data_IF_655884142191
#
_entry.id   IF_655884142191
#
_cell.length_a   1.000
_cell.length_b   1.000
_cell.length_c   1.000
_cell.angle_alpha   90.00
_cell.angle_beta   90.00
_cell.angle_gamma   90.00
#
_symmetry.space_group_name_H-M   'P 1'
#
loop_
_entity.id
_entity.type
_entity.pdbx_description
1 polymer ?
#
# COMPACT_ATOMS: atom_id res chain seq x y z
N UNK A 1 -21.96 14.78 2.65
CA UNK A 1 -21.57 14.08 3.72
C UNK A 1 -21.13 15.50 4.26
N UNK A 2 -21.04 14.91 5.88
CA UNK A 2 -20.76 16.18 6.81
C UNK A 2 -18.77 16.59 6.98
N UNK A 3 -18.42 17.33 7.31
CA UNK A 3 -17.45 17.75 7.01
C UNK A 3 -16.42 16.82 7.89
N UNK A 4 -16.57 16.17 9.25
CA UNK A 4 -16.31 14.98 10.15
C UNK A 4 -16.08 13.98 8.97
N UNK A 5 -17.16 13.52 8.24
CA UNK A 5 -16.81 12.48 7.18
C UNK A 5 -16.09 11.95 6.70
N UNK A 6 -15.61 13.45 5.81
CA UNK A 6 -14.27 13.70 4.91
C UNK A 6 -13.01 13.43 5.61
N UNK A 7 -13.21 13.95 6.71
CA UNK A 7 -11.75 13.78 7.10
C UNK A 7 -11.66 12.59 7.91
N UNK A 8 -12.71 11.66 8.01
CA UNK A 8 -12.42 10.23 8.28
C UNK A 8 -12.06 9.45 7.18
N UNK A 9 -12.85 10.00 6.16
CA UNK A 9 -12.08 9.04 4.88
C UNK A 9 -10.87 9.14 4.37
N UNK A 10 -9.92 10.23 4.73
CA UNK A 10 -8.42 10.52 4.32
C UNK A 10 -7.86 10.09 4.93
N UNK A 11 -8.78 9.99 6.37
CA UNK A 11 -7.83 9.49 7.46
C UNK A 11 -7.73 8.01 7.64
N UNK A 12 -8.84 7.21 6.92
CA UNK A 12 -8.98 6.20 6.54
C UNK A 12 -8.28 5.38 5.47
N UNK A 13 -8.02 5.84 4.65
CA UNK A 13 -7.11 5.98 3.29
C UNK A 13 -5.89 5.54 3.63
N UNK A 14 -5.14 7.32 4.44
CA UNK A 14 -3.90 6.53 4.91
C UNK A 14 -3.27 5.78 5.83
N UNK A 15 -4.43 5.25 6.91
CA UNK A 15 -3.80 4.51 7.74
C UNK A 15 -4.06 2.80 6.91
N UNK A 16 -4.66 3.08 5.86
CA UNK A 16 -4.98 1.61 5.07
C UNK A 16 -3.57 1.53 4.57
N UNK A 17 -2.79 2.54 3.87
CA UNK A 17 -1.42 2.31 3.04
C UNK A 17 -0.72 2.24 3.96
N UNK A 18 -0.41 2.65 5.28
CA UNK A 18 0.12 2.41 6.39
C UNK A 18 0.64 1.15 6.65
N UNK A 19 -0.83 0.06 6.64
CA UNK A 19 -1.02 -1.05 7.00
C UNK A 19 0.20 -1.90 6.13
N UNK A 20 -0.83 -1.30 4.58
CA UNK A 20 -0.42 -2.38 3.42
C UNK A 20 1.19 -2.32 3.63
N UNK A 21 1.83 -1.21 3.85
CA UNK A 21 3.90 -0.53 3.69
C UNK A 21 4.23 -1.47 5.30
N UNK A 22 3.44 -1.61 6.01
CA UNK A 22 3.91 -2.68 7.09
C UNK A 22 3.59 -4.01 6.90
N UNK A 23 3.10 -4.85 5.85
CA UNK A 23 2.71 -6.06 5.78
C UNK A 23 1.62 -6.64 6.70
N UNK A 24 0.83 -5.63 6.74
CA UNK A 24 -0.26 -6.28 7.74
C UNK A 24 -1.93 -5.74 7.02
N UNK A 25 -1.83 -6.86 6.56
CA UNK A 25 -3.06 -6.76 5.01
C UNK A 25 -4.08 -6.91 5.66
N UNK A 26 -4.59 -7.32 6.85
CA UNK A 26 -5.72 -7.88 7.54
C UNK A 26 -5.93 -6.45 8.65
N UNK A 27 -5.33 -5.67 9.33
CA UNK A 27 -5.65 -4.16 10.11
C UNK A 27 -6.63 -3.50 8.75
N UNK A 28 -5.31 -3.71 7.61
CA UNK A 28 -5.76 -2.55 6.29
C UNK A 28 -7.19 -3.12 6.12
N UNK A 29 -7.29 -4.46 5.95
CA UNK A 29 -8.66 -4.76 5.25
C UNK A 29 -9.77 -4.69 5.95
N UNK A 30 -9.48 -4.58 7.40
CA UNK A 30 -10.47 -4.00 8.51
C UNK A 30 -11.17 -2.86 8.28
N UNK A 31 -9.94 -1.74 7.92
CA UNK A 31 -10.33 -0.89 8.02
C UNK A 31 -10.57 -0.13 6.51
N UNK A 32 -10.16 -1.14 5.76
CA UNK A 32 -11.02 -1.11 3.96
C UNK A 32 -12.72 -1.03 4.03
N UNK A 33 -13.22 -1.91 4.81
CA UNK A 33 -14.35 -2.64 4.96
C UNK A 33 -15.03 -1.48 5.87
N UNK A 34 -14.32 -0.60 6.64
CA UNK A 34 -14.96 0.43 7.29
C UNK A 34 -15.06 1.20 6.41
N UNK A 35 -14.20 1.43 5.79
CA UNK A 35 -14.40 2.94 4.75
C UNK A 35 -15.15 2.56 3.72
N UNK A 36 -15.57 1.56 3.53
CA UNK A 36 -16.11 0.56 2.07
C UNK A 36 -17.79 1.00 2.91
N UNK A 37 -17.85 0.65 4.10
CA UNK A 37 -19.20 0.91 4.79
C UNK A 37 -19.78 2.28 5.42
N UNK A 38 -18.50 3.19 5.31
CA UNK A 38 -19.20 4.83 5.42
C UNK A 38 -19.78 5.23 3.96
N UNK A 39 -18.79 4.93 2.53
CA UNK A 39 -18.57 5.69 1.02
C UNK A 39 -19.00 4.65 0.10
N UNK A 40 -19.92 4.06 0.05
CA UNK A 40 -19.79 2.72 -0.74
C UNK A 40 -19.77 2.96 -2.21
N UNK A 41 -20.40 4.30 -2.58
CA UNK A 41 -20.66 4.65 -4.04
C UNK A 41 -19.15 4.94 -4.44
N UNK A 42 -17.97 5.23 -4.10
CA UNK A 42 -16.77 5.60 -4.21
C UNK A 42 -15.96 4.68 -4.56
N UNK A 43 -15.53 4.97 -5.79
CA UNK A 43 -14.76 3.58 -6.25
C UNK A 43 -13.37 3.73 -5.83
N UNK A 44 -12.99 4.65 -5.59
CA UNK A 44 -11.83 4.24 -4.62
C UNK A 44 -11.63 3.08 -3.16
N UNK A 45 -12.79 3.68 -2.41
CA UNK A 45 -13.41 3.01 -1.01
C UNK A 45 -13.29 1.40 -1.77
N UNK A 46 -14.17 0.57 -3.03
CA UNK A 46 -13.96 -0.06 -3.51
C UNK A 46 -12.87 -1.12 -3.87
N UNK A 47 -11.59 0.02 -4.69
CA UNK A 47 -10.90 0.00 -5.18
C UNK A 47 -9.61 -0.23 -3.67
N UNK A 48 -9.88 -0.03 -2.82
CA UNK A 48 -9.26 -0.38 -1.09
C UNK A 48 -9.34 -1.64 -0.67
N UNK A 49 -10.81 -1.86 -1.16
CA UNK A 49 -11.36 -3.22 -0.02
C UNK A 49 -10.60 -4.11 -0.84
N UNK A 50 -10.81 -4.26 -2.63
CA UNK A 50 -10.67 -5.21 -3.43
C UNK A 50 -9.32 -5.68 -3.15
N UNK A 51 -8.05 -4.46 -3.36
CA UNK A 51 -6.77 -4.36 -3.00
C UNK A 51 -6.19 -4.99 -1.90
N UNK A 52 -6.85 -4.60 -0.80
CA UNK A 52 -6.72 -5.74 0.85
C UNK A 52 -6.62 -6.98 0.67
N UNK A 53 -8.19 -7.62 0.00
CA UNK A 53 -8.74 -9.04 -0.47
C UNK A 53 -7.41 -9.84 -1.04
N UNK A 54 -7.09 -8.63 -1.89
CA UNK A 54 -6.07 -9.53 -3.07
C UNK A 54 -4.62 -9.41 -2.49
N UNK A 55 -4.16 -8.46 -1.46
CA UNK A 55 -2.91 -8.67 -0.54
C UNK A 55 -2.93 -10.19 0.20
N UNK A 56 -4.81 -10.51 1.03
CA UNK A 56 -4.99 -11.53 1.53
C UNK A 56 -5.07 -12.85 1.15
N UNK A 57 -4.87 -12.71 -0.51
CA UNK A 57 -5.14 -13.74 -1.50
C UNK A 57 -6.85 -14.17 -1.38
N UNK A 58 -7.39 -13.80 -1.10
CA UNK A 58 -9.15 -13.37 -1.16
C UNK A 58 -8.95 -13.10 -2.62
N UNK A 59 -8.99 -13.86 -3.84
CA UNK A 59 -8.80 -13.61 -5.17
C UNK A 59 -10.29 -13.49 -5.91
N UNK A 60 -11.60 -13.89 -5.23
CA UNK A 60 -12.95 -14.36 -5.44
C UNK A 60 -13.57 -13.07 -5.20
N UNK A 61 -13.29 -12.14 -3.74
CA UNK A 61 -13.73 -11.41 -2.89
C UNK A 61 -13.17 -9.98 -3.76
N UNK A 62 -11.92 -10.39 -3.97
CA UNK A 62 -11.42 -8.95 -4.54
C UNK A 62 -11.64 -9.24 -6.29
N UNK A 63 -11.85 -9.95 -7.16
CA UNK A 63 -12.14 -9.78 -8.19
C UNK A 63 -14.13 -8.70 -7.69
N UNK A 64 -15.02 -9.80 -6.70
CA UNK A 64 -16.38 -9.07 -6.92
C UNK A 64 -16.38 -7.60 -6.63
N UNK A 65 -15.57 -7.21 -5.64
CA UNK A 65 -15.56 -5.51 -5.26
C UNK A 65 -14.71 -4.76 -5.72
N UNK A 66 -14.15 -5.19 -6.99
CA UNK A 66 -13.39 -4.46 -8.08
C UNK A 66 -14.64 -4.54 -9.36
N UNK A 67 -15.24 -5.35 -9.42
CA UNK A 67 -15.67 -5.40 -10.76
C UNK A 67 -16.65 -4.23 -11.46
N UNK A 68 -17.63 -3.56 -10.81
CA UNK A 68 -18.29 -2.66 -10.89
C UNK A 68 -17.92 -1.24 -11.53
N UNK A 69 -16.87 -1.37 -10.89
CA UNK A 69 -15.96 0.28 -11.65
C UNK A 69 -14.83 -0.18 -12.23
N UNK A 70 -14.00 -1.56 -12.00
CA UNK A 70 -13.36 -2.18 -12.53
C UNK A 70 -13.60 -1.90 -14.07
N UNK A 71 -14.49 -3.28 -14.46
CA UNK A 71 -14.90 -3.98 -15.54
C UNK A 71 -16.00 -2.46 -16.50
N UNK A 72 -15.99 -1.49 -15.78
CA UNK A 72 -16.38 -0.37 -16.67
C UNK A 72 -15.71 0.82 -17.38
N UNK A 73 -14.40 0.39 -16.81
CA UNK A 73 -13.19 1.51 -17.21
C UNK A 73 -13.75 2.80 -16.47
N UNK A 74 -13.89 3.14 -15.40
CA UNK A 74 -14.28 3.81 -14.71
C UNK A 74 -13.25 4.52 -13.96
N UNK A 75 -12.67 3.46 -13.01
CA UNK A 75 -11.34 3.73 -12.20
C UNK A 75 -10.34 2.62 -12.05
N UNK A 76 -8.99 3.34 -12.53
CA UNK A 76 -7.93 2.51 -12.92
C UNK A 76 -7.73 1.56 -11.73
N UNK A 77 -7.34 2.10 -10.46
CA UNK A 77 -7.01 0.72 -9.33
C UNK A 77 -8.14 -0.36 -9.44
N UNK A 78 -9.51 0.13 -9.58
CA UNK A 78 -10.64 -0.99 -9.35
C UNK A 78 -10.14 -2.09 -10.68
N UNK A 79 -10.04 -1.54 -11.96
CA UNK A 79 -9.84 -2.25 -13.65
C UNK A 79 -8.49 -3.06 -13.28
N UNK A 80 -7.36 -2.38 -12.72
CA UNK A 80 -6.38 -3.01 -12.00
C UNK A 80 -6.18 -4.75 -10.99
N UNK A 81 -6.65 -4.05 -10.11
CA UNK A 81 -7.33 -5.05 -9.32
C UNK A 81 -7.93 -6.17 -9.68
N UNK A 82 -9.12 -5.46 -10.58
CA UNK A 82 -9.83 -6.82 -10.93
C UNK A 82 -9.14 -7.94 -12.17
N UNK A 83 -8.14 -7.33 -12.58
CA UNK A 83 -7.01 -7.85 -13.67
C UNK A 83 -6.56 -8.41 -13.29
N UNK A 84 -5.98 -8.22 -11.86
CA UNK A 84 -4.72 -9.41 -11.05
C UNK A 84 -5.96 -10.60 -10.22
N UNK A 85 -6.69 -10.10 -10.08
CA UNK A 85 -7.90 -10.95 -9.20
C UNK A 85 -8.09 -12.27 -10.71
N UNK A 86 -8.69 -11.69 -12.08
CA UNK A 86 -8.37 -12.50 -12.76
C UNK A 86 -7.47 -13.62 -13.97
N UNK A 87 -6.65 -13.28 -13.49
CA UNK A 87 -5.28 -13.74 -13.75
C UNK A 87 -5.24 -14.86 -12.58
N UNK A 88 -5.57 -14.96 -11.45
CA UNK A 88 -5.32 -16.17 -10.21
C UNK A 88 -6.72 -16.42 -10.83
N UNK A 89 -7.39 -15.94 -11.56
CA UNK A 89 -8.64 -17.07 -11.28
C UNK A 89 -9.15 -17.45 -12.84
N UNK A 90 -7.90 -17.81 -13.63
CA UNK A 90 -8.09 -17.95 -15.01
C UNK A 90 -9.02 -17.16 -15.88
N UNK A 91 -9.15 -15.95 -15.21
CA UNK A 91 -10.44 -15.28 -16.29
C UNK A 91 -9.57 -14.12 -17.38
N UNK A 92 -8.98 -14.76 -17.66
CA UNK A 92 -8.19 -13.89 -18.36
C UNK A 92 -8.79 -12.82 -20.02
N UNK A 93 -9.85 -13.61 -20.13
CA UNK A 93 -10.36 -12.46 -21.07
C UNK A 93 -11.27 -11.71 -20.51
N UNK A 94 -11.27 -11.69 -18.85
CA UNK A 94 -12.56 -10.38 -18.44
C UNK A 94 -11.77 -9.57 -17.85
N UNK A 95 -10.32 -9.82 -17.28
CA UNK A 95 -9.17 -9.37 -17.14
C UNK A 95 -8.66 -7.81 -17.91
N UNK A 96 -8.39 -8.66 -19.53
CA UNK A 96 -7.85 -7.88 -20.59
C UNK A 96 -9.26 -6.77 -20.90
N UNK A 97 -10.39 -7.64 -20.79
CA UNK A 97 -11.64 -6.50 -20.93
C UNK A 97 -11.41 -5.12 -20.02
N UNK A 98 -11.54 -5.54 -19.07
CA UNK A 98 -11.00 -4.45 -18.26
C UNK A 98 -9.83 -3.09 -18.09
N UNK A 99 -9.05 -3.55 -18.32
CA UNK A 99 -7.92 -3.07 -18.53
C UNK A 99 -8.32 -1.76 -19.96
N UNK A 100 -8.60 -2.85 -20.93
CA UNK A 100 -8.52 -2.15 -22.50
C UNK A 100 -9.87 -1.60 -22.03
N UNK A 101 -10.41 -1.17 -21.37
CA UNK A 101 -11.86 -0.36 -21.13
C UNK A 101 -11.54 0.86 -20.51
N UNK A 102 -10.14 0.62 -19.34
CA UNK A 102 -9.36 1.86 -18.90
C UNK A 102 -8.65 2.31 -19.46
N UNK A 103 -8.12 2.31 -20.69
CA UNK A 103 -7.44 2.75 -21.46
C UNK A 103 -6.92 3.78 -21.34
N UNK A 104 -7.50 5.13 -21.22
CA UNK A 104 -7.41 6.56 -21.38
C UNK A 104 -6.98 7.23 -20.05
N UNK A 105 -6.93 6.08 -19.40
CA UNK A 105 -7.00 6.38 -17.90
C UNK A 105 -5.43 5.82 -17.67
N UNK A 106 -4.36 5.60 -17.95
CA UNK A 106 -3.03 4.70 -18.21
C UNK A 106 -2.19 4.68 -19.13
N UNK A 107 -2.88 5.02 -20.39
CA UNK A 107 -1.87 4.85 -21.58
C UNK A 107 -1.01 6.94 -21.40
N UNK A 108 0.05 6.31 -21.70
CA UNK A 108 1.36 7.48 -21.62
C UNK A 108 1.61 7.68 -20.42
N UNK A 109 1.18 6.74 -19.19
CA UNK A 109 1.24 7.58 -17.17
C UNK A 109 2.87 6.76 -17.15
N UNK A 110 3.56 7.67 -16.80
CA UNK A 110 4.81 6.97 -16.30
C UNK A 110 4.79 7.55 -14.99
N UNK A 111 5.30 6.42 -13.85
CA UNK A 111 5.36 7.27 -12.82
C UNK A 111 6.82 7.29 -12.25
N UNK A 112 7.99 7.04 -13.21
CA UNK A 112 9.44 7.36 -13.54
C UNK A 112 9.48 8.33 -12.60
N UNK A 113 10.72 8.64 -11.92
CA UNK A 113 10.95 9.86 -10.71
C UNK A 113 9.75 10.40 -9.40
N UNK A 114 8.86 9.67 -9.88
CA UNK A 114 7.68 10.39 -9.06
C UNK A 114 7.57 9.20 -7.80
N UNK A 115 8.26 8.40 -7.62
CA UNK A 115 8.56 7.43 -6.11
C UNK A 115 9.82 7.89 -5.34
N UNK A 116 8.98 8.77 -4.55
CA UNK A 116 10.24 9.21 -3.20
C UNK A 116 10.10 8.43 -1.90
N UNK A 117 11.22 8.61 -1.03
CA UNK A 117 11.37 7.95 0.06
C UNK A 117 10.23 8.32 0.64
N UNK A 118 9.65 9.32 0.62
CA UNK A 118 8.06 10.18 0.95
C UNK A 118 6.82 9.44 0.71
N UNK A 119 6.79 8.97 -0.52
CA UNK A 119 5.87 9.70 -1.18
C UNK A 119 5.98 8.22 -2.83
N UNK A 120 4.73 7.15 -2.04
CA UNK A 120 4.69 6.05 -3.37
C UNK A 120 3.02 6.38 -4.29
N UNK A 121 2.93 6.27 -4.73
CA UNK A 121 1.92 6.16 -6.37
C UNK A 121 1.19 5.13 -6.18
N UNK A 122 0.15 4.95 -5.55
CA UNK A 122 -0.57 3.80 -5.50
C UNK A 122 -1.37 3.06 -6.80
N UNK A 123 -1.64 4.09 -7.70
CA UNK A 123 -2.15 4.00 -8.80
C UNK A 123 -1.06 2.82 -9.93
N UNK A 124 -1.27 1.70 -10.42
CA UNK A 124 -0.24 1.67 -11.78
C UNK A 124 -0.15 2.26 -13.07
N UNK A 125 1.01 2.41 -13.14
CA UNK A 125 1.33 3.06 -14.47
C UNK A 125 1.19 2.51 -15.63
N UNK A 126 1.37 2.92 -16.90
CA UNK A 126 1.31 2.35 -18.20
C UNK A 126 2.55 0.88 -18.39
N UNK A 127 3.23 0.91 -17.76
CA UNK A 127 4.37 -0.13 -17.72
C UNK A 127 3.77 -0.92 -16.88
N UNK A 128 2.77 -1.03 -16.06
CA UNK A 128 2.96 -1.78 -14.75
C UNK A 128 1.48 -2.30 -15.53
N UNK A 129 0.41 -1.52 -16.06
CA UNK A 129 -0.75 -2.46 -16.99
C UNK A 129 -0.58 -3.50 -18.26
N UNK A 130 0.86 -2.70 -18.74
CA UNK A 130 1.04 -3.80 -19.97
C UNK A 130 1.86 -4.66 -19.61
N UNK A 131 2.43 -4.47 -18.70
CA UNK A 131 2.86 -6.04 -17.93
C UNK A 131 1.64 -7.24 -17.59
N UNK A 132 0.27 -6.63 -16.70
CA UNK A 132 -0.71 -7.63 -16.71
C UNK A 132 -1.29 -7.91 -17.66
N UNK A 133 -1.05 -6.90 -18.73
CA UNK A 133 -2.04 -7.25 -20.52
C UNK A 133 -0.90 -8.38 -20.45
N UNK A 134 0.16 -8.25 -20.78
CA UNK A 134 1.59 -9.47 -21.07
C UNK A 134 1.06 -11.02 -20.78
N UNK A 135 0.47 -10.98 -19.46
CA UNK A 135 0.63 -12.11 -18.65
C UNK A 135 -0.73 -12.67 -19.13
N UNK A 136 -1.86 -11.90 -19.05
CA UNK A 136 -3.17 -12.10 -19.00
C UNK A 136 -3.07 -12.77 -20.68
N UNK A 137 -2.87 -12.00 -21.63
CA UNK A 137 -2.49 -12.26 -22.64
C UNK A 137 -2.07 -13.86 -23.06
N UNK A 138 -1.08 -14.35 -22.49
CA UNK A 138 -0.22 -14.97 -22.55
C UNK A 138 -0.91 -16.21 -21.85
N UNK A 139 -1.98 -15.77 -20.27
CA UNK A 139 -2.81 -17.44 -19.96
C UNK A 139 -4.44 -17.50 -20.98
N UNK A 140 -4.21 -16.22 -22.02
CA UNK A 140 -5.72 -16.64 -22.83
C UNK A 140 -4.90 -17.45 -23.84
N UNK A 141 -3.83 -17.68 -24.14
CA UNK A 141 -2.97 -18.34 -25.34
C UNK A 141 -3.04 -17.51 -26.00
N UNK A 142 -3.00 -15.80 -26.46
CA UNK A 142 -2.67 -15.05 -27.50
C UNK A 142 -1.09 -14.79 -27.34
N UNK A 143 -0.09 -15.60 -28.35
CA UNK A 143 1.42 -14.83 -27.48
C UNK A 143 2.01 -13.62 -28.04
N UNK A 144 1.45 -13.89 -29.37
CA UNK A 144 1.81 -12.42 -30.22
C UNK A 144 1.08 -11.11 -29.51
N UNK A 145 0.04 -11.12 -29.09
CA UNK A 145 -0.59 -9.65 -28.32
C UNK A 145 0.20 -9.45 -26.80
N UNK A 146 0.75 -10.84 -26.35
CA UNK A 146 1.36 -10.88 -25.50
C UNK A 146 2.92 -10.23 -25.28
N UNK A 147 3.32 -10.35 -26.41
CA UNK A 147 4.26 -9.93 -26.43
C UNK A 147 4.45 -8.10 -27.02
N UNK A 148 3.16 -8.01 -28.15
CA UNK A 148 2.98 -6.65 -28.14
C UNK A 148 2.90 -6.04 -27.13
N UNK A 149 2.37 -6.42 -25.69
CA UNK A 149 2.14 -5.99 -24.62
C UNK A 149 3.47 -5.55 -23.54
N UNK A 150 4.23 -6.62 -24.09
CA UNK A 150 5.78 -6.80 -23.13
C UNK A 150 7.06 -5.69 -23.76
N UNK A 151 6.87 -5.38 -25.11
CA UNK A 151 7.55 -4.57 -25.94
C UNK A 151 7.09 -3.44 -25.16
N UNK A 152 5.87 -2.78 -25.23
CA UNK A 152 5.46 -1.68 -24.77
C UNK A 152 5.47 -1.49 -23.35
N UNK A 153 5.85 -2.53 -22.46
CA UNK A 153 5.89 -1.95 -21.19
C UNK A 153 7.46 -1.91 -20.98
N UNK A 154 8.56 -2.77 -21.62
CA UNK A 154 9.63 -2.84 -22.10
C UNK A 154 10.12 -1.32 -22.10
N UNK A 155 9.66 -0.46 -23.13
CA UNK A 155 9.80 0.92 -23.82
C UNK A 155 9.23 1.96 -22.80
N UNK A 156 8.35 1.68 -21.78
CA UNK A 156 7.69 2.50 -21.05
C UNK A 156 8.78 1.80 -19.63
N UNK A 157 9.25 1.11 -19.05
CA UNK A 157 10.23 1.01 -18.06
C UNK A 157 11.22 -0.08 -18.33
N UNK A 158 12.30 0.09 -18.64
CA UNK A 158 13.20 -1.11 -19.17
C UNK A 158 13.31 -1.86 -17.48
N UNK A 159 13.83 -1.53 -16.67
CA UNK A 159 14.30 -2.34 -15.67
C UNK A 159 12.89 -3.28 -15.16
N UNK A 160 11.82 -3.20 -15.48
CA UNK A 160 10.89 -4.48 -15.38
C UNK A 160 11.49 -5.78 -15.65
N UNK A 161 11.86 -6.38 -14.51
CA UNK A 161 12.89 -7.56 -14.78
C UNK A 161 11.86 -8.78 -15.57
N UNK A 162 10.28 -8.84 -14.89
CA UNK A 162 9.31 -9.65 -15.31
C UNK A 162 9.08 -10.02 -16.82
N UNK A 163 9.17 -8.58 -17.54
CA UNK A 163 8.89 -8.31 -18.98
C UNK A 163 9.71 -8.90 -19.62
N UNK A 164 11.12 -8.35 -19.37
CA UNK A 164 12.47 -9.17 -19.76
C UNK A 164 12.65 -10.38 -19.67
N UNK A 165 11.99 -10.90 -18.94
CA UNK A 165 12.00 -12.39 -18.70
C UNK A 165 10.68 -13.14 -19.91
N UNK A 166 9.65 -12.42 -19.73
CA UNK A 166 8.18 -13.08 -20.96
C UNK A 166 9.21 -12.73 -21.73
N UNK A 167 9.13 -12.05 -22.28
CA UNK A 167 10.47 -11.78 -23.50
C UNK A 167 10.91 -12.68 -24.23
N UNK A 168 11.80 -13.28 -23.30
CA UNK A 168 12.95 -14.13 -23.49
C UNK A 168 12.32 -15.44 -23.56
N UNK A 169 11.29 -15.81 -22.34
CA UNK A 169 10.34 -16.41 -22.64
C UNK A 169 9.90 -17.06 -24.03
N UNK A 170 9.05 -16.10 -24.74
CA UNK A 170 8.51 -16.24 -26.26
C UNK A 170 9.61 -16.06 -27.26
N UNK A 171 10.74 -16.32 -26.76
CA UNK A 171 11.88 -16.40 -28.03
C UNK A 171 12.42 -14.64 -28.89
N UNK A 172 12.06 -14.20 -28.12
CA UNK A 172 12.16 -12.78 -28.60
C UNK A 172 13.83 -12.59 -28.52
N UNK A 173 13.83 -11.65 -30.22
CA UNK A 173 15.59 -11.10 -29.66
C UNK A 173 15.89 -10.03 -28.88
N UNK A 174 16.81 -10.41 -28.24
CA UNK A 174 17.08 -8.96 -27.29
C UNK A 174 18.49 -8.78 -27.15
N UNK A 175 18.57 -7.31 -27.35
CA UNK A 175 19.66 -7.00 -27.16
C UNK A 175 20.13 -6.74 -25.55
N UNK A 176 20.78 -7.98 -24.88
CA UNK A 176 21.21 -7.99 -23.44
C UNK A 176 21.84 -6.43 -23.29
N UNK A 177 23.26 -6.41 -23.84
CA UNK A 177 23.64 -4.87 -23.87
C UNK A 177 22.86 -3.46 -23.37
N UNK A 178 21.76 -3.62 -24.54
CA UNK A 178 21.14 -2.20 -24.74
C UNK A 178 19.61 -2.45 -23.80
N UNK A 179 19.21 -3.80 -22.91
CA UNK A 179 17.90 -3.59 -22.57
C UNK A 179 17.66 -3.36 -21.10
N UNK A 180 18.85 -2.99 -20.26
CA UNK A 180 18.55 -2.12 -18.77
C UNK A 180 19.43 -1.02 -19.11
N UNK A 181 18.75 -0.06 -20.00
CA UNK A 181 19.61 1.33 -20.14
C UNK A 181 18.76 2.42 -19.85
N UNK A 182 18.93 3.53 -19.00
CA UNK A 182 17.79 4.43 -18.74
C UNK A 182 17.72 5.73 -20.32
N UNK A 183 16.61 5.46 -20.95
CA UNK A 183 15.92 5.95 -22.50
C UNK A 183 15.82 7.42 -21.65
N UNK A 184 16.04 7.97 -22.93
CA UNK A 184 15.75 9.90 -22.96
C UNK A 184 14.64 10.00 -22.15
N UNK A 185 13.08 9.36 -23.19
CA UNK A 185 12.28 9.88 -22.53
C UNK A 185 11.93 9.66 -20.99
N UNK A 186 12.88 8.58 -20.53
CA UNK A 186 12.53 8.05 -19.10
C UNK A 186 13.59 8.71 -18.22
N UNK A 187 14.89 9.75 -18.22
CA UNK A 187 15.54 10.80 -18.45
C UNK A 187 14.76 11.99 -18.11
N UNK A 188 13.72 12.74 -18.89
CA UNK A 188 13.29 13.33 -19.22
C UNK A 188 12.48 13.58 -18.19
N UNK A 189 11.46 12.65 -17.63
CA UNK A 189 10.70 11.85 -16.84
C UNK A 189 10.74 12.21 -15.44
N UNK A 190 12.15 12.16 -15.19
CA UNK A 190 12.78 12.15 -13.69
C UNK A 190 12.80 13.78 -13.44
N UNK A 191 13.69 14.32 -14.40
CA UNK A 191 13.81 16.07 -14.29
C UNK A 191 12.92 16.46 -14.76
N UNK A 192 11.18 15.84 -15.32
CA UNK A 192 10.33 17.15 -14.77
C UNK A 192 9.49 16.33 -13.66
N UNK A 193 9.96 15.05 -13.23
CA UNK A 193 9.22 14.86 -11.56
C UNK A 193 10.06 15.61 -10.44
N UNK A 194 11.24 15.99 -10.66
CA UNK A 194 11.68 16.65 -9.62
C UNK A 194 11.98 18.12 -9.74
N UNK A 195 11.63 18.61 -11.00
CA UNK A 195 11.13 19.85 -10.86
C UNK A 195 9.80 20.32 -10.39
N UNK A 196 8.64 19.19 -10.44
CA UNK A 196 7.53 18.88 -9.70
C UNK A 196 7.27 19.28 -8.36
N UNK A 197 8.22 18.34 -7.48
CA UNK A 197 8.85 18.39 -6.54
C UNK A 197 9.16 19.71 -5.57
N UNK A 198 10.26 20.23 -5.99
CA UNK A 198 10.55 21.39 -5.89
C UNK A 198 9.72 22.60 -5.74
N UNK A 199 8.84 22.78 -6.96
CA UNK A 199 7.67 24.08 -6.97
C UNK A 199 6.27 23.47 -5.67
N UNK A 200 6.42 22.28 -5.25
CA UNK A 200 5.46 22.40 -4.08
C UNK A 200 6.42 22.74 -2.42
N UNK A 201 7.67 23.16 -2.66
CA UNK A 201 8.26 23.22 -1.20
C UNK A 201 8.22 24.57 -1.33
N UNK A 202 7.66 25.59 -2.42
CA UNK A 202 7.89 26.85 -2.24
C UNK A 202 6.34 27.54 -2.04
N UNK A 203 5.61 27.37 -0.63
CA UNK A 203 5.23 28.29 0.32
C UNK A 203 5.83 29.39 0.30
N UNK A 204 5.27 30.69 -0.47
CA UNK A 204 5.53 32.36 -0.50
C UNK A 204 5.32 32.13 1.06
N UNK A 205 6.65 32.78 1.64
CA UNK A 205 6.89 33.32 2.83
C UNK A 205 6.64 34.83 2.74
N UNK A 206 4.90 34.99 3.00
CA UNK A 206 4.33 36.87 3.11
C UNK A 206 3.93 36.54 4.31
N UNK A 207 5.20 37.54 4.99
CA UNK A 207 4.77 38.34 6.15
C UNK A 207 3.67 38.66 6.62
N UNK A 208 3.23 37.66 7.67
CA UNK A 208 1.06 38.45 8.12
C UNK A 208 1.61 39.83 8.57
N UNK A 209 0.60 40.63 8.90
CA UNK A 209 0.28 41.59 9.58
C UNK A 209 0.20 41.90 10.88
N UNK A 210 0.93 42.67 11.35
CA UNK A 210 1.34 42.80 13.02
C UNK A 210 0.08 43.36 13.38
N UNK A 211 -0.77 42.97 14.30
CA UNK A 211 -1.54 43.14 15.44
C UNK A 211 -1.15 42.82 16.68
N UNK A 212 -1.04 44.24 17.41
CA UNK A 212 -0.83 44.24 19.14
C UNK A 212 -1.17 42.54 20.00
N UNK A 213 -0.09 42.14 20.40
CA UNK A 213 -0.59 41.04 21.40
C UNK A 213 -1.03 41.68 22.44
N UNK A 214 -1.96 41.34 23.22
CA UNK A 214 -2.49 40.96 24.75
C UNK A 214 -2.12 39.61 25.04
N UNK A 215 -1.27 39.74 25.56
CA UNK A 215 -0.42 38.39 26.86
C UNK A 215 -1.71 38.06 27.78
N UNK A 216 -1.94 36.41 27.51
CA UNK A 216 -2.30 35.51 28.16
C UNK A 216 -2.62 34.31 27.88
N UNK A 217 -0.90 33.30 28.24
CA UNK A 217 -0.63 32.12 28.85
C UNK A 217 -1.65 30.95 27.77
N UNK A 218 -1.35 30.12 26.57
CA UNK A 218 -2.12 28.71 26.66
C UNK A 218 -1.23 28.02 25.75
N UNK A 219 0.56 27.60 25.67
CA UNK A 219 1.24 26.62 25.45
C UNK A 219 0.45 25.47 25.48
N UNK A 220 -0.95 24.64 24.96
CA UNK A 220 -1.39 23.69 24.80
C UNK A 220 -2.21 22.58 24.05
N UNK A 221 -2.18 23.49 22.58
CA UNK A 221 -3.00 23.17 21.37
C UNK A 221 -2.35 21.50 20.22
N UNK A 222 -1.24 21.33 20.88
CA UNK A 222 -0.78 20.56 19.51
C UNK A 222 -1.26 18.62 19.99
N UNK A 223 -1.71 18.62 21.11
CA UNK A 223 -2.14 17.56 21.82
C UNK A 223 -4.12 17.24 21.63
N UNK A 224 -4.27 17.26 20.57
CA UNK A 224 -5.62 17.19 20.34
C UNK A 224 -6.48 16.10 19.55
N UNK A 225 -5.64 14.72 19.23
CA UNK A 225 -5.96 14.14 18.54
C UNK A 225 -5.85 13.06 19.39
N UNK A 226 -5.81 12.57 20.54
CA UNK A 226 -5.18 11.22 21.51
C UNK A 226 -7.31 11.67 21.98
N UNK A 227 -8.13 9.93 21.08
CA UNK A 227 -9.19 9.84 22.07
C UNK A 227 -9.36 10.36 23.48
N UNK A 228 -10.32 10.86 23.86
CA UNK A 228 -10.49 11.18 25.24
C UNK A 228 -10.73 10.21 25.97
N UNK A 229 -11.22 9.31 25.10
CA UNK A 229 -12.35 7.92 25.65
C UNK A 229 -11.04 7.00 25.38
N UNK A 230 -9.95 6.51 25.82
CA UNK A 230 -8.94 5.45 26.22
C UNK A 230 -9.93 4.59 26.82
N UNK A 231 -10.46 3.51 25.87
CA UNK A 231 -10.96 1.79 26.76
C UNK A 231 -10.38 1.23 27.75
N UNK A 232 -8.84 1.46 27.30
CA UNK A 232 -7.72 1.44 29.08
C UNK A 232 -7.82 2.46 29.53
N UNK A 233 -8.08 3.92 29.83
CA UNK A 233 -8.26 4.40 30.99
C UNK A 233 -9.79 5.41 31.06
N UNK A 234 -10.22 4.38 32.22
CA UNK A 234 -11.69 4.94 32.41
C UNK A 234 -11.53 6.56 33.49
N UNK A 235 -11.66 7.51 32.70
CA UNK A 235 -11.81 8.74 32.88
C UNK A 235 -12.83 8.91 34.01
N UNK A 236 -12.04 8.82 35.34
CA UNK A 236 -13.06 8.61 36.52
C UNK A 236 -13.82 10.73 36.14
N UNK A 237 -14.44 11.11 35.98
CA UNK A 237 -14.62 12.42 36.82
C UNK A 237 -15.36 12.54 38.32
N UNK A 238 -14.14 13.94 38.79
CA UNK A 238 -14.58 13.85 40.37
C UNK A 238 -13.08 13.81 40.95
N UNK A 239 -12.64 14.84 40.66
CA UNK A 239 -11.81 15.23 42.20
C UNK A 239 -10.75 14.79 42.63
N UNK A 240 -9.18 14.36 42.21
CA UNK A 240 -8.66 14.80 42.91
C UNK A 240 -7.24 14.56 42.25
N UNK A 241 -6.58 16.15 42.33
CA UNK A 241 -4.83 15.60 41.43
C UNK A 241 -3.90 15.91 43.03
N UNK A 242 -2.90 14.49 42.62
CA UNK A 242 -1.80 14.19 43.27
C UNK A 242 -1.93 12.86 43.79
N UNK A 243 -0.72 12.26 43.60
CA UNK A 243 -0.42 10.94 43.18
C UNK A 243 -0.96 9.50 42.80
N UNK A 244 -0.69 9.22 41.85
CA UNK A 244 0.15 8.36 41.39
C UNK A 244 0.79 7.89 39.97
N UNK A 245 2.00 8.07 39.83
CA UNK A 245 2.88 7.68 39.31
C UNK A 245 2.90 6.48 39.07
N UNK A 246 2.22 5.39 38.98
CA UNK A 246 2.89 4.52 39.31
C UNK A 246 2.33 3.40 38.14
N UNK A 247 3.22 2.84 36.89
CA UNK A 247 2.47 1.71 35.86
C UNK A 247 1.77 0.43 36.62
N UNK A 248 0.50 0.48 36.40
CA UNK A 248 -0.50 -0.43 36.80
C UNK A 248 -1.18 -1.13 35.50
N UNK A 249 -0.61 -1.48 34.34
CA UNK A 249 -1.05 -2.27 33.23
C UNK A 249 -1.94 -3.43 33.74
N UNK A 250 -2.59 -3.08 34.16
CA UNK A 250 -3.63 -4.39 34.44
C UNK A 250 -4.21 -5.08 33.56
N UNK A 251 -3.49 -5.78 32.52
CA UNK A 251 -4.17 -7.14 31.95
C UNK A 251 -5.37 -7.33 31.88
N UNK A 252 -6.66 -7.41 31.43
CA UNK A 252 -7.81 -8.28 32.16
C UNK A 252 -6.82 -9.67 31.85
N UNK A 253 -7.14 -10.47 33.56
CA UNK A 253 -6.52 -11.59 33.62
C UNK A 253 -7.66 -12.57 32.62
N UNK A 254 -7.41 -12.76 31.64
CA UNK A 254 -7.67 -13.95 30.67
C UNK A 254 -7.53 -15.26 31.47
N UNK A 255 -9.08 -15.29 32.11
CA UNK A 255 -8.84 -17.07 32.63
C UNK A 255 -8.33 -18.54 31.47
N UNK A 256 -7.18 -18.95 30.98
CA UNK A 256 -7.36 -19.74 30.41
C UNK A 256 -7.86 -21.18 31.57
N UNK A 257 -8.95 -21.37 31.49
CA UNK A 257 -9.47 -22.76 31.42
C UNK A 257 -8.27 -23.70 31.10
N UNK A 258 -7.34 -23.93 31.78
CA UNK A 258 -5.99 -24.91 31.78
C UNK A 258 -6.50 -26.12 31.42
N UNK A 259 -7.20 -27.01 30.05
CA UNK A 259 -6.88 -28.61 30.23
C UNK A 259 -5.35 -29.16 30.02
N UNK A 260 -5.48 -30.10 31.32
CA UNK A 260 -4.05 -30.89 31.79
C UNK A 260 -3.14 -30.26 32.82
N UNK A 261 -3.32 -31.26 33.70
CA UNK A 261 -1.94 -31.75 34.43
C UNK A 261 -1.16 -31.00 35.32
N UNK A 262 -1.38 -31.36 36.70
CA UNK A 262 -0.72 -30.93 37.84
C UNK A 262 1.36 -31.59 37.84
N UNK A 263 1.83 -30.77 37.93
CA UNK A 263 3.34 -31.21 38.57
C UNK A 263 4.26 -30.23 38.76
N UNK A 264 4.37 -29.65 40.00
CA UNK A 264 5.70 -28.82 40.48
C UNK A 264 6.94 -29.50 40.53
N UNK A 265 7.86 -28.74 39.84
CA UNK A 265 9.05 -28.28 40.05
C UNK A 265 9.79 -27.31 40.23
N UNK A 266 10.37 -26.84 40.70
CA UNK A 266 11.40 -25.43 40.94
C UNK A 266 11.89 -24.73 39.73
N UNK A 267 12.20 -23.78 39.33
CA UNK A 267 13.22 -22.91 37.81
C UNK A 267 14.58 -23.08 38.39
N UNK A 268 15.21 -24.10 37.82
CA UNK A 268 16.78 -23.99 37.32
C UNK A 268 17.32 -22.74 36.54
N UNK A 269 18.08 -22.15 37.13
CA UNK A 269 18.93 -20.60 36.70
C UNK A 269 18.94 -21.15 34.82
N UNK A 270 19.26 -19.48 34.71
CA UNK A 270 18.84 -19.37 32.64
C UNK A 270 20.39 -20.18 32.47
N UNK A 271 20.38 -20.58 31.19
CA UNK A 271 21.68 -20.97 30.40
C UNK A 271 21.74 -19.39 29.70
N UNK A 272 22.93 -19.10 29.05
CA UNK A 272 23.34 -17.75 28.46
C UNK A 272 22.79 -18.31 26.89
N UNK A 273 22.78 -17.29 26.13
CA UNK A 273 22.64 -17.38 24.26
C UNK A 273 24.10 -16.64 24.11
N UNK A 274 24.70 -17.97 23.64
CA UNK A 274 25.82 -17.88 22.88
C UNK A 274 25.64 -18.24 21.90
N UNK A 275 25.85 -17.02 20.68
CA UNK A 275 26.19 -17.26 19.18
C UNK A 275 26.32 -18.14 18.59
N UNK A 276 27.23 -18.93 17.45
CA UNK A 276 28.21 -19.54 17.22
C UNK A 276 28.71 -18.61 16.46
N UNK A 277 30.02 -18.44 16.81
CA UNK A 277 31.47 -17.78 15.37
C UNK A 277 32.06 -19.18 14.91
N UNK A 278 32.21 -19.25 14.02
CA UNK A 278 32.06 -19.42 12.45
C UNK A 278 33.76 -19.31 12.69
N UNK A 279 34.79 -19.78 13.00
CA UNK A 279 36.46 -20.21 13.03
C UNK A 279 36.59 -21.15 11.94
N UNK A 280 36.86 -20.55 11.03
CA UNK A 280 37.79 -21.96 9.85
C UNK A 280 38.91 -22.19 10.53
N UNK A 281 39.54 -23.42 10.22
CA UNK A 281 41.21 -23.51 9.96
C UNK A 281 41.15 -24.76 9.08
N UNK A 282 42.47 -24.21 8.35
CA UNK A 282 43.02 -25.26 7.42
C UNK A 282 43.94 -26.78 7.86
N UNK A 283 44.82 -27.12 7.19
CA UNK A 283 45.81 -27.91 7.06
C UNK A 283 45.55 -28.82 8.30
N UNK A 284 45.97 -30.25 7.87
CA UNK A 284 46.85 -30.98 6.42
C UNK A 284 46.51 -32.16 5.97
#
# INVERSE_FOLDING_TARGET
MSHNSTLAVTQLKQLIYYHLDNESPDNANFLAERLFSIDPRNPDSSHLLALTNYRLRRFKTAYDCSQKSGANGRHLGCAYVLALACQELGKHNEGIAALEKARSLWQGRSHWGKHTEYSTRHTPDAAAVNTLLGKLWRGHGDARRAGDCYIEAHKSNPFTWEVFQGLCDMGAEIDLAGSFRMTTELASSITSASASILNQESIKDEPPPIVPVSSANNINSIHALTPTNDPFNPVKNGGDLIAQAQSNFLLPRIKSKGIFGNNGSKPTSQQSWETPTANGMSGD
#
